data_IF_769144587200
#
_entry.id   IF_769144587200
#
_cell.length_a   1.000
_cell.length_b   1.000
_cell.length_c   1.000
_cell.angle_alpha   90.00
_cell.angle_beta   90.00
_cell.angle_gamma   90.00
#
_symmetry.space_group_name_H-M   'P 1'
#
loop_
_entity.id
_entity.type
_entity.pdbx_description
1 polymer ?
#
# COMPACT_ATOMS: atom_id res chain seq x y z
N UNK A 1 -7.23 -16.91 13.31
CA UNK A 1 -5.86 -16.52 12.78
C UNK A 1 -4.84 -15.72 12.47
N UNK A 2 -3.50 -15.14 12.66
CA UNK A 2 -3.22 -14.24 13.28
C UNK A 2 -3.00 -13.33 12.11
N UNK A 3 -3.71 -12.13 11.57
CA UNK A 3 -2.90 -11.27 10.01
C UNK A 3 -2.09 -10.79 10.62
N UNK A 4 -1.53 -10.05 9.16
CA UNK A 4 -0.13 -9.47 9.24
C UNK A 4 -0.34 -8.21 9.79
N UNK A 5 -1.41 -7.56 9.78
CA UNK A 5 -1.90 -5.99 10.61
C UNK A 5 -1.45 -6.24 11.88
N UNK A 6 -1.92 -7.37 12.77
CA UNK A 6 -1.96 -7.35 13.75
C UNK A 6 -0.51 -7.18 14.67
N UNK A 7 0.66 -7.50 13.68
CA UNK A 7 2.17 -7.71 14.28
C UNK A 7 2.49 -5.88 14.26
N UNK A 8 1.47 -5.18 13.87
CA UNK A 8 2.51 -3.64 13.15
C UNK A 8 1.65 -2.55 14.78
N UNK A 9 2.67 -2.03 15.56
CA UNK A 9 2.89 -1.28 16.62
C UNK A 9 1.35 -0.19 16.44
N UNK A 10 0.73 0.32 17.70
CA UNK A 10 0.14 1.50 18.03
C UNK A 10 -1.18 1.38 17.39
N UNK A 11 -1.61 0.20 17.98
CA UNK A 11 -3.29 -0.15 16.88
C UNK A 11 -3.77 -0.35 15.99
N UNK A 12 -2.94 -0.60 15.05
CA UNK A 12 -3.57 -0.58 13.52
C UNK A 12 -4.28 -1.17 13.23
N UNK A 13 -4.41 -2.57 14.12
CA UNK A 13 -5.67 -3.54 13.70
C UNK A 13 -6.56 -2.88 13.94
N UNK A 14 -6.66 -3.04 15.29
CA UNK A 14 -8.20 -2.09 15.64
C UNK A 14 -8.43 -1.26 15.25
N UNK A 15 -7.49 0.09 14.64
CA UNK A 15 -8.40 1.22 13.62
C UNK A 15 -8.73 0.39 12.51
N UNK A 16 -7.84 -0.03 11.56
CA UNK A 16 -8.64 -1.04 11.06
C UNK A 16 -10.15 -1.47 10.97
N UNK A 17 -10.19 -2.55 11.90
CA UNK A 17 -11.75 -3.07 12.23
C UNK A 17 -12.19 -1.62 13.19
N UNK A 18 -12.14 -0.54 13.18
CA UNK A 18 -13.01 0.35 13.60
C UNK A 18 -13.46 1.19 12.46
N UNK A 19 -12.53 1.43 10.92
CA UNK A 19 -13.31 2.05 10.30
C UNK A 19 -14.36 1.65 9.71
N UNK A 20 -15.56 2.40 9.40
CA UNK A 20 -16.79 2.36 8.99
C UNK A 20 -16.72 1.37 7.51
N UNK A 21 -17.73 1.06 7.33
CA UNK A 21 -17.37 0.07 5.48
C UNK A 21 -17.83 0.76 4.56
N UNK A 22 -18.94 1.99 5.34
CA UNK A 22 -18.95 3.22 3.65
C UNK A 22 -17.67 3.54 3.84
N UNK A 23 -16.76 3.83 4.86
CA UNK A 23 -15.44 4.39 4.57
C UNK A 23 -14.59 3.81 3.85
N UNK A 24 -14.77 2.59 3.92
CA UNK A 24 -13.15 1.87 3.46
C UNK A 24 -12.78 1.80 2.09
N UNK A 25 -13.59 2.17 1.50
CA UNK A 25 -13.20 2.93 -0.20
C UNK A 25 -12.66 3.99 -0.13
N UNK A 26 -12.73 4.83 0.69
CA UNK A 26 -12.38 6.25 0.73
C UNK A 26 -10.74 6.09 1.68
N UNK A 27 -10.30 5.15 2.06
CA UNK A 27 -9.52 4.87 3.43
C UNK A 27 -8.46 4.80 2.63
N UNK A 28 -8.60 3.09 1.40
CA UNK A 28 -8.10 2.66 0.69
C UNK A 28 -7.49 3.78 -0.30
N UNK A 29 -8.49 4.74 -0.26
CA UNK A 29 -7.56 5.63 -1.82
C UNK A 29 -6.68 6.68 -1.07
N UNK A 30 -6.74 7.44 0.53
CA UNK A 30 -6.04 7.66 1.02
C UNK A 30 -5.24 7.18 1.23
N UNK A 31 -4.85 6.30 2.00
CA UNK A 31 -3.46 5.03 2.19
C UNK A 31 -2.52 5.18 1.21
N UNK A 32 -2.98 4.84 0.25
CA UNK A 32 -2.33 4.69 -1.64
C UNK A 32 -1.82 6.24 -1.91
N UNK A 33 -2.57 7.10 -1.67
CA UNK A 33 -1.94 8.66 -2.08
C UNK A 33 -0.74 8.92 -0.97
N UNK A 34 -0.94 8.68 0.38
CA UNK A 34 0.04 9.17 1.27
C UNK A 34 1.16 8.38 1.02
N UNK A 35 1.44 7.33 0.70
CA UNK A 35 2.07 6.40 0.61
C UNK A 35 3.46 6.30 -0.64
N UNK A 36 2.60 6.95 -1.58
CA UNK A 36 2.93 6.99 -3.08
C UNK A 36 3.64 8.56 -2.54
N UNK A 37 3.01 10.07 -2.58
CA UNK A 37 3.37 10.78 -2.07
C UNK A 37 5.06 10.72 -1.40
N UNK A 38 4.90 10.24 0.09
CA UNK A 38 6.14 10.13 0.93
C UNK A 38 6.95 9.40 0.24
N UNK A 39 7.07 8.09 -0.33
CA UNK A 39 7.81 7.12 -0.96
C UNK A 39 8.62 7.73 -2.79
N UNK A 40 7.60 8.96 -3.19
CA UNK A 40 8.20 9.49 -4.31
C UNK A 40 7.63 8.51 -5.60
N UNK A 41 7.14 7.36 -5.53
CA UNK A 41 6.97 6.41 -6.60
C UNK A 41 5.49 6.96 -7.25
N UNK A 42 6.46 7.43 -8.36
CA UNK A 42 5.14 7.92 -9.72
C UNK A 42 6.04 8.10 -10.91
N UNK A 43 5.88 7.04 -11.49
CA UNK A 43 5.97 6.31 -13.48
C UNK A 43 4.52 7.02 -13.96
N UNK A 44 4.67 7.00 -14.93
CA UNK A 44 3.74 7.35 -15.57
C UNK A 44 2.79 5.77 -16.10
N UNK A 45 3.35 4.72 -15.59
CA UNK A 45 2.40 3.43 -15.46
C UNK A 45 1.58 3.50 -14.26
N UNK A 46 2.09 3.83 -12.92
CA UNK A 46 1.63 3.87 -12.11
C UNK A 46 0.54 4.82 -12.15
N UNK A 47 1.10 6.15 -12.20
CA UNK A 47 -0.42 7.34 -12.25
C UNK A 47 -1.57 7.03 -13.08
N UNK A 48 -0.69 6.22 -13.88
CA UNK A 48 -2.22 5.93 -15.32
C UNK A 48 -3.18 5.11 -14.39
N UNK A 49 -2.59 3.67 -13.88
CA UNK A 49 -3.32 2.91 -13.37
C UNK A 49 -4.12 3.07 -11.90
N UNK A 50 -3.47 4.01 -10.89
CA UNK A 50 -4.14 4.76 -10.40
C UNK A 50 -5.47 5.85 -10.39
N UNK A 51 -4.99 6.72 -11.59
CA UNK A 51 -5.92 7.90 -11.75
C UNK A 51 -6.88 7.05 -12.79
N UNK A 52 -6.68 5.58 -13.36
CA UNK A 52 -7.90 4.86 -14.04
C UNK A 52 -8.97 3.80 -12.69
N UNK A 53 -8.45 4.02 -11.50
CA UNK A 53 -8.34 3.13 -10.56
C UNK A 53 -9.73 4.12 -9.58
N UNK A 54 -9.33 5.20 -9.47
CA UNK A 54 -9.58 6.48 -8.96
C UNK A 54 -11.16 6.52 -9.74
N UNK A 55 -11.01 6.58 -10.70
CA UNK A 55 -11.86 7.16 -12.06
C UNK A 55 -13.13 6.38 -11.95
N UNK A 56 -12.39 4.92 -12.26
CA UNK A 56 -13.97 4.13 -12.59
C UNK A 56 -14.10 2.96 -11.41
N UNK A 57 -13.74 3.55 -9.98
CA UNK A 57 -14.02 2.91 -9.05
C UNK A 57 -13.80 1.53 -8.78
N UNK A 58 -12.57 1.17 -10.00
CA UNK A 58 -11.44 -0.94 -10.08
C UNK A 58 -10.69 -0.55 -11.23
N UNK A 59 -9.81 -1.70 -10.33
CA UNK A 59 -8.42 -1.55 -11.14
C UNK A 59 -8.38 -2.52 -12.43
N UNK A 60 -7.75 -2.46 -13.79
CA UNK A 60 -8.10 -3.88 -14.33
C UNK A 60 -6.64 -4.51 -13.90
N UNK A 61 -7.50 -5.99 -14.33
CA UNK A 61 -6.24 -7.00 -13.85
C UNK A 61 -4.81 -6.95 -14.89
N UNK A 62 -4.64 -5.96 -15.97
CA UNK A 62 -3.62 -5.71 -16.78
C UNK A 62 -2.95 -4.73 -16.09
N UNK A 63 -3.62 -3.89 -15.14
CA UNK A 63 -3.24 -2.83 -14.56
C UNK A 63 -2.44 -3.21 -13.19
N UNK A 64 -3.24 -3.68 -12.63
CA UNK A 64 -2.55 -4.44 -11.45
C UNK A 64 -1.29 -5.29 -11.36
N UNK A 65 -1.18 -6.20 -13.19
CA UNK A 65 -0.05 -7.17 -12.86
C UNK A 65 0.91 -6.01 -13.71
N UNK A 66 1.00 -5.07 -14.53
CA UNK A 66 1.98 -3.53 -14.67
C UNK A 66 2.16 -3.18 -13.14
N UNK A 67 1.76 -2.94 -11.98
CA UNK A 67 1.81 -2.86 -10.98
C UNK A 67 2.71 -3.63 -10.36
N UNK A 68 2.18 -4.95 -10.46
CA UNK A 68 3.60 -6.11 -9.73
C UNK A 68 5.05 -6.06 -10.27
N UNK A 69 4.91 -5.49 -11.99
CA UNK A 69 6.38 -5.77 -12.24
C UNK A 69 7.11 -4.89 -11.58
N UNK A 70 6.39 -3.32 -11.41
CA UNK A 70 7.22 -2.63 -11.02
C UNK A 70 7.88 -2.95 -9.41
N UNK A 71 7.00 -3.21 -8.76
CA UNK A 71 7.24 -3.66 -7.47
C UNK A 71 8.27 -4.61 -7.44
N UNK A 72 8.69 -5.71 -8.43
CA UNK A 72 9.11 -6.50 -8.46
C UNK A 72 10.51 -6.31 -9.21
N UNK A 73 10.83 -4.84 -9.92
CA UNK A 73 11.97 -4.68 -10.03
C UNK A 73 12.70 -3.94 -9.26
N UNK A 74 11.80 -2.67 -8.04
CA UNK A 74 12.39 -2.42 -6.97
C UNK A 74 12.66 -3.30 -5.91
N UNK A 75 11.95 -4.45 -5.50
CA UNK A 75 12.33 -5.40 -4.71
C UNK A 75 13.88 -6.32 -5.31
N UNK A 76 14.24 -6.00 -7.03
CA UNK A 76 15.44 -6.85 -7.42
C UNK A 76 16.56 -5.70 -7.08
N UNK A 77 16.14 -4.45 -7.20
CA UNK A 77 16.96 -3.22 -7.09
C UNK A 77 17.35 -3.63 -5.51
N UNK A 78 16.45 -3.49 -5.05
CA UNK A 78 16.99 -3.42 -3.07
C UNK A 78 18.16 -4.83 -2.77
N UNK A 79 17.64 -6.04 -3.31
CA UNK A 79 18.31 -6.81 -3.36
C UNK A 79 19.49 -6.53 -3.94
N UNK A 80 19.69 -5.82 -4.78
CA UNK A 80 21.06 -5.30 -5.37
C UNK A 80 22.20 -4.80 -4.65
N UNK A 81 21.54 -3.31 -4.32
CA UNK A 81 22.02 -2.81 -3.12
C UNK A 81 22.07 -3.13 -2.23
N UNK A 82 21.45 -4.23 -1.23
CA UNK A 82 21.95 -4.97 -0.29
C UNK A 82 23.71 -5.70 -0.78
N UNK A 83 23.25 -6.67 -1.54
CA UNK A 83 24.65 -7.11 -2.13
C UNK A 83 26.13 -6.53 -2.59
N UNK A 84 25.54 -4.69 -2.48
CA UNK A 84 26.93 -3.67 -2.74
C UNK A 84 27.07 -3.26 -1.36
N UNK A 85 26.61 -3.51 -0.09
CA UNK A 85 26.84 -2.67 0.86
C UNK A 85 26.07 -1.59 1.20
N UNK A 86 25.33 -0.62 0.03
CA UNK A 86 24.50 -0.34 0.05
C UNK A 86 23.35 0.49 0.77
N UNK A 87 23.14 0.07 2.15
CA UNK A 87 21.83 0.27 2.95
C UNK A 87 21.46 0.88 2.84
N UNK A 88 21.48 2.18 2.42
CA UNK A 88 20.68 3.94 2.05
C UNK A 88 19.70 3.48 1.31
N UNK A 89 20.19 3.08 -0.39
CA UNK A 89 19.76 2.63 -1.63
C UNK A 89 18.76 1.55 -1.52
N UNK A 90 19.16 0.43 -0.19
CA UNK A 90 18.51 -0.89 -0.48
C UNK A 90 17.41 -0.23 0.12
N UNK A 91 17.34 0.57 1.09
CA UNK A 91 15.61 1.07 2.09
C UNK A 91 14.77 1.64 1.45
N UNK A 92 15.62 2.25 0.31
CA UNK A 92 14.52 3.19 -0.37
C UNK A 92 14.02 2.33 -1.18
N UNK A 93 14.88 1.66 -2.00
CA UNK A 93 13.91 0.39 -3.04
C UNK A 93 13.22 -0.56 -2.26
N UNK A 94 13.32 -0.78 -1.37
CA UNK A 94 12.48 -1.90 -0.63
C UNK A 94 11.41 -1.07 -0.06
N UNK A 95 11.07 0.46 0.40
CA UNK A 95 10.19 1.04 0.52
C UNK A 95 9.00 1.61 -0.73
N UNK A 96 10.05 1.84 -1.53
CA UNK A 96 9.43 1.79 -2.68
C UNK A 96 8.51 0.94 -3.62
N UNK A 97 8.92 -0.38 -3.19
CA UNK A 97 8.69 -1.72 -3.64
C UNK A 97 6.84 -1.82 -2.60
N UNK A 98 7.03 -1.89 -1.61
CA UNK A 98 6.25 -1.47 -0.52
C UNK A 98 5.29 -0.48 -0.74
N UNK A 99 4.87 0.61 -1.05
CA UNK A 99 4.41 1.40 -1.61
C UNK A 99 3.45 0.99 -2.74
N UNK A 100 3.94 0.40 -3.65
CA UNK A 100 3.69 -0.01 -4.76
C UNK A 100 2.94 -1.97 -4.34
N UNK A 101 3.22 -2.41 -3.59
CA UNK A 101 2.29 -3.39 -2.85
C UNK A 101 1.23 -2.67 -2.40
N UNK A 102 1.42 -1.64 -1.56
CA UNK A 102 0.62 -1.25 -0.83
C UNK A 102 -1.34 -0.93 -1.88
N UNK A 103 -0.59 -0.13 -3.05
CA UNK A 103 -1.89 -0.05 -4.23
C UNK A 103 -2.17 -1.26 -4.84
N UNK A 104 -1.47 -2.01 -4.97
CA UNK A 104 -1.75 -3.28 -5.32
C UNK A 104 -3.21 -3.99 -4.41
N UNK A 105 -2.46 -4.31 -3.12
CA UNK A 105 -3.22 -4.72 -2.25
C UNK A 105 -4.65 -3.87 -2.33
N UNK A 106 -4.46 -2.48 -2.28
CA UNK A 106 -6.01 -1.56 -2.26
C UNK A 106 -6.98 -2.35 -3.47
N UNK A 107 -6.61 -2.40 -4.37
CA UNK A 107 -7.09 -2.78 -5.79
C UNK A 107 -7.19 -3.99 -6.19
N UNK A 108 -7.27 -4.79 -4.61
CA UNK A 108 -7.85 -6.57 -4.91
C UNK A 108 -9.22 -6.45 -4.96
N UNK A 109 -10.08 -5.37 -4.16
CA UNK A 109 -11.78 -5.82 -4.11
C UNK A 109 -12.15 -5.78 -5.56
N UNK A 110 -11.64 -5.09 -6.38
CA UNK A 110 -11.73 -4.92 -8.00
C UNK A 110 -11.74 -6.02 -8.45
N UNK A 111 -10.09 -6.97 -8.04
CA UNK A 111 -9.45 -8.12 -9.30
C UNK A 111 -9.38 -9.02 -8.84
N UNK A 112 -9.65 -9.27 -7.50
CA UNK A 112 -9.73 -10.86 -6.68
C UNK A 112 -11.19 -11.20 -6.24
N UNK A 113 -11.79 -9.73 -5.62
CA UNK A 113 -13.13 -10.04 -5.29
C UNK A 113 -12.74 -10.20 -3.63
N UNK A 114 -11.45 -9.49 -3.03
CA UNK A 114 -11.27 -9.79 -1.59
C UNK A 114 -12.36 -8.50 -0.96
N UNK A 115 -12.57 -8.88 0.11
CA UNK A 115 -13.13 -7.55 1.15
C UNK A 115 -12.36 -6.45 1.26
N UNK A 116 -13.30 -5.34 1.06
CA UNK A 116 -12.13 -4.23 1.15
C UNK A 116 -11.52 -3.94 2.42
N UNK A 117 -12.09 -4.13 3.63
CA UNK A 117 -11.52 -4.50 5.16
C UNK A 117 -10.37 -4.92 5.28
N UNK A 118 -10.77 -6.70 4.36
CA UNK A 118 -8.78 -7.54 4.50
C UNK A 118 -8.10 -6.92 3.29
N UNK A 119 -8.48 -6.24 2.47
CA UNK A 119 -7.96 -5.28 1.33
C UNK A 119 -6.92 -4.08 2.17
N UNK A 120 -7.61 -3.54 3.09
CA UNK A 120 -7.21 -2.25 4.11
C UNK A 120 -6.34 -2.52 4.99
N UNK A 121 -6.27 -4.41 5.69
CA UNK A 121 -5.54 -4.72 6.21
C UNK A 121 -4.19 -5.09 5.44
N UNK A 122 -4.05 -5.37 4.62
CA UNK A 122 -2.57 -5.91 3.58
C UNK A 122 -2.21 -4.55 3.41
N UNK A 123 -2.98 -3.31 2.79
CA UNK A 123 -2.88 -2.07 2.99
C UNK A 123 -1.79 -1.29 3.74
N UNK A 124 -2.59 -1.60 4.51
CA UNK A 124 -2.24 -1.28 6.05
C UNK A 124 -1.01 -1.63 6.54
N UNK A 125 -0.58 -3.07 6.43
CA UNK A 125 0.90 -3.42 6.68
C UNK A 125 2.07 -2.78 5.42
N UNK A 126 1.34 -3.21 4.24
CA UNK A 126 2.76 -2.41 3.03
C UNK A 126 2.68 -0.77 3.26
N UNK A 127 1.97 -0.22 4.02
CA UNK A 127 2.16 1.35 4.26
C UNK A 127 3.16 1.42 5.14
N UNK A 128 3.07 0.37 6.22
CA UNK A 128 3.75 0.78 7.27
C UNK A 128 5.05 0.50 7.03
N UNK A 129 5.59 -0.19 6.44
CA UNK A 129 6.64 -0.84 5.21
C UNK A 129 7.26 0.58 4.99
N UNK A 130 6.45 0.72 3.80
CA UNK A 130 7.21 1.63 2.74
C UNK A 130 7.11 3.35 3.61
N UNK A 131 6.22 3.43 4.78
CA UNK A 131 6.74 5.23 5.55
C UNK A 131 7.75 4.56 6.62
N UNK A 132 8.21 3.32 6.60
CA UNK A 132 9.25 3.13 7.77
C UNK A 132 8.52 2.96 9.23
N UNK A 133 7.21 2.46 9.29
CA UNK A 133 6.24 2.64 10.65
C UNK A 133 5.33 3.12 10.51
N UNK A 134 4.61 2.55 11.97
CA UNK A 134 3.13 2.67 11.40
C UNK A 134 2.53 4.24 12.08
N UNK A 135 3.45 5.04 12.43
CA UNK A 135 2.22 6.01 13.01
C UNK A 135 1.73 6.57 11.99
N UNK A 136 2.21 7.06 10.08
CA UNK A 136 1.83 7.24 9.17
C UNK A 136 0.13 6.77 8.69
N UNK A 137 0.10 5.42 9.41
CA UNK A 137 -0.89 4.68 8.95
C UNK A 137 -1.83 4.35 10.03
N UNK A 138 -1.36 5.11 11.07
CA UNK A 138 -2.21 5.54 12.45
C UNK A 138 -2.86 6.55 11.99
N UNK A 139 -2.36 7.81 11.23
CA UNK A 139 -2.75 9.19 11.42
C UNK A 139 -3.74 8.96 9.92
N UNK A 140 -3.30 8.11 9.22
CA UNK A 140 -4.60 8.19 8.39
C UNK A 140 -5.54 7.27 8.68
N UNK A 141 -6.14 6.31 9.47
CA UNK A 141 -6.90 5.75 9.34
C UNK A 141 -7.89 6.03 10.41
N UNK A 142 -6.99 6.77 11.63
CA UNK A 142 -7.53 8.03 12.74
C UNK A 142 -8.97 9.04 12.21
N UNK A 143 -8.29 9.51 10.81
CA UNK A 143 -9.26 10.46 10.30
C UNK A 143 -10.38 9.80 10.06
N UNK A 144 -10.89 8.36 10.09
CA UNK A 144 -11.86 7.89 9.52
C UNK A 144 -12.74 7.44 10.29
N UNK A 145 -11.95 7.44 12.02
CA UNK A 145 -12.47 6.50 12.86
C UNK A 145 -13.44 7.27 14.08
N UNK A 146 -14.21 8.64 13.50
CA UNK A 146 -14.63 9.90 14.45
C UNK A 146 -15.91 9.05 15.62
#
# INVERSE_FOLDING_TARGET
>A
MLRRVDRLPGGVARLVDAVPDEDLTACLHLIVATVMDVTAVSTPEIREVIGHWRRQGGATTAGVARLRLVAAQHDFDAFAHQRRGDVAAQRDSFRRARAVDCAVAAMSPSTTGESPRDALRESAYEAAAALGGSAGVVAVLADHVV
#
